data_IF_505166514004
#
_entry.id   IF_505166514004
#
_cell.length_a   1.000
_cell.length_b   1.000
_cell.length_c   1.000
_cell.angle_alpha   90.00
_cell.angle_beta   90.00
_cell.angle_gamma   90.00
#
_symmetry.space_group_name_H-M   'P 1'
#
loop_
_entity.id
_entity.type
_entity.pdbx_description
1 polymer ?
#
# COMPACT_ATOMS: atom_id res chain seq x y z
N UNK A 1 9.56 -6.50 4.86
CA UNK A 1 8.53 -6.58 3.55
C UNK A 1 9.21 -7.98 3.33
N UNK A 2 8.34 -8.56 2.46
CA UNK A 2 8.15 -9.59 2.01
C UNK A 2 8.14 -9.57 0.10
N UNK A 3 8.56 -10.10 -0.48
CA UNK A 3 8.38 -10.22 -1.94
C UNK A 3 8.50 -11.25 -1.93
N UNK A 4 7.48 -12.26 -2.44
CA UNK A 4 7.20 -13.54 -3.13
C UNK A 4 6.88 -13.25 -4.29
N UNK A 5 7.79 -14.17 -5.23
CA UNK A 5 7.69 -14.41 -6.57
C UNK A 5 7.57 -16.10 -6.92
N UNK A 6 6.56 -15.94 -7.96
CA UNK A 6 6.06 -16.63 -8.48
C UNK A 6 6.07 -16.92 -10.51
N UNK A 7 5.98 -18.26 -10.67
CA UNK A 7 6.15 -18.75 -11.74
C UNK A 7 5.71 -17.87 -13.29
N UNK A 8 4.84 -17.71 -12.96
CA UNK A 8 3.35 -16.69 -13.79
C UNK A 8 2.18 -15.99 -13.02
N UNK A 9 1.56 -14.65 -13.84
CA UNK A 9 0.75 -14.01 -13.21
C UNK A 9 -0.69 -15.02 -12.41
N UNK A 10 -0.58 -16.82 -12.84
CA UNK A 10 -1.83 -16.94 -12.25
C UNK A 10 -1.93 -17.20 -11.01
N UNK A 11 -0.12 -18.05 -10.67
CA UNK A 11 0.51 -18.37 -9.95
C UNK A 11 0.56 -17.37 -8.26
N UNK A 12 0.47 -15.96 -9.16
CA UNK A 12 0.96 -14.84 -8.17
C UNK A 12 -0.64 -14.74 -7.66
N UNK A 13 -1.49 -14.42 -8.70
CA UNK A 13 -3.04 -14.36 -8.29
C UNK A 13 -3.59 -16.02 -7.49
N UNK A 14 -3.15 -16.72 -7.57
CA UNK A 14 -3.56 -18.21 -6.46
C UNK A 14 -3.35 -17.89 -5.24
N UNK A 15 -1.85 -17.22 -5.02
CA UNK A 15 -1.15 -17.63 -3.96
C UNK A 15 -1.87 -16.32 -2.90
N UNK A 16 -2.15 -15.16 -3.75
CA UNK A 16 -3.06 -13.57 -2.85
C UNK A 16 -4.48 -14.45 -2.62
N UNK A 17 -4.70 -15.17 -3.68
CA UNK A 17 -6.30 -15.49 -2.72
C UNK A 17 -6.14 -16.41 -1.96
N UNK A 18 -5.47 -18.02 -1.93
CA UNK A 18 -5.00 -18.36 -0.39
C UNK A 18 -4.47 -17.50 0.65
N UNK A 19 -3.78 -16.84 0.44
CA UNK A 19 -3.58 -15.28 1.59
C UNK A 19 -5.03 -14.53 2.39
N UNK A 20 -5.97 -14.20 1.39
CA UNK A 20 -7.21 -13.81 1.63
C UNK A 20 -7.99 -14.18 2.28
N UNK A 21 -8.06 -16.01 1.83
CA UNK A 21 -9.11 -16.60 2.32
C UNK A 21 -8.20 -17.16 3.45
N UNK A 22 -7.35 -16.86 3.97
CA UNK A 22 -6.59 -17.58 5.24
C UNK A 22 -6.61 -16.25 6.40
N UNK A 23 -6.44 -15.37 5.82
CA UNK A 23 -6.69 -14.03 7.01
C UNK A 23 -7.96 -13.51 7.09
N UNK A 24 -9.06 -14.19 6.26
CA UNK A 24 -10.43 -13.85 6.71
C UNK A 24 -10.95 -15.04 7.56
N UNK A 25 -10.10 -16.03 7.82
CA UNK A 25 -10.46 -17.13 8.15
C UNK A 25 -10.17 -17.27 9.71
N UNK A 26 -8.79 -16.73 9.84
CA UNK A 26 -7.89 -16.94 10.94
C UNK A 26 -8.43 -15.34 11.77
N UNK A 27 -9.32 -14.83 11.11
CA UNK A 27 -10.26 -13.15 11.78
C UNK A 27 -11.24 -13.52 12.31
N UNK A 28 -11.61 -14.72 11.65
CA UNK A 28 -13.29 -15.01 12.32
C UNK A 28 -14.00 -13.81 12.33
N UNK A 29 -14.82 -13.38 11.57
CA UNK A 29 -15.16 -11.91 11.39
C UNK A 29 -16.72 -12.36 11.25
N UNK A 30 -17.19 -11.29 12.47
CA UNK A 30 -18.92 -11.78 13.30
C UNK A 30 -19.52 -10.00 12.78
N UNK A 31 -20.61 -9.82 12.62
CA UNK A 31 -21.70 -8.88 12.61
C UNK A 31 -20.92 -7.49 13.35
N UNK A 32 -20.33 -8.09 15.01
CA UNK A 32 -20.26 -6.66 15.57
C UNK A 32 -18.13 -6.30 15.85
N UNK A 33 -17.77 -7.46 14.84
CA UNK A 33 -16.26 -7.59 14.15
C UNK A 33 -15.88 -7.66 13.14
N UNK A 34 -16.28 -6.93 11.77
CA UNK A 34 -16.37 -6.73 10.74
C UNK A 34 -14.44 -7.65 9.89
N UNK A 35 -14.17 -8.02 9.08
CA UNK A 35 -12.75 -8.00 8.19
C UNK A 35 -13.26 -7.22 6.91
N UNK A 36 -11.81 -5.43 7.67
CA UNK A 36 -12.04 -4.76 6.58
C UNK A 36 -11.21 -5.10 5.36
N UNK A 37 -11.42 -4.62 4.16
CA UNK A 37 -10.79 -4.92 3.25
C UNK A 37 -10.50 -4.14 2.07
N UNK A 38 -9.30 -3.31 2.13
CA UNK A 38 -9.22 -2.16 1.09
C UNK A 38 -8.60 -3.63 -0.41
N UNK A 39 -9.03 -2.30 -1.47
CA UNK A 39 -9.50 -3.23 -3.08
C UNK A 39 -9.27 -2.31 -4.06
N UNK A 40 -8.60 -2.99 -5.25
CA UNK A 40 -7.79 -2.05 -6.05
C UNK A 40 -8.91 -2.66 -7.57
N UNK A 41 -8.58 -1.31 -8.30
CA UNK A 41 -9.30 -2.05 -9.69
C UNK A 41 -7.91 -2.37 -11.39
N UNK A 42 -8.23 -1.81 -12.45
CA UNK A 42 -7.46 -2.68 -13.17
C UNK A 42 -7.19 -4.12 -13.50
N UNK A 43 -6.26 -4.52 -14.20
CA UNK A 43 -6.05 -5.87 -14.96
C UNK A 43 -5.85 -6.72 -14.11
N UNK A 44 -4.36 -6.15 -13.38
CA UNK A 44 -4.03 -7.11 -12.20
C UNK A 44 -4.88 -8.24 -11.72
N UNK A 45 -6.10 -7.48 -11.05
CA UNK A 45 -6.54 -7.97 -9.74
C UNK A 45 -8.32 -8.82 -10.19
N UNK A 46 -8.21 -8.70 -11.57
CA UNK A 46 -9.36 -9.42 -12.19
C UNK A 46 -9.22 -10.95 -12.18
N UNK A 47 -8.27 -11.88 -11.93
CA UNK A 47 -7.77 -12.96 -11.82
C UNK A 47 -8.13 -13.36 -10.69
N UNK A 48 -7.67 -12.59 -9.67
CA UNK A 48 -7.63 -12.03 -8.08
C UNK A 48 -9.33 -12.36 -7.50
N UNK A 49 -10.04 -11.69 -8.56
CA UNK A 49 -11.59 -11.60 -8.00
C UNK A 49 -12.38 -12.93 -8.67
N UNK A 50 -11.68 -13.46 -9.96
CA UNK A 50 -12.30 -14.50 -10.15
C UNK A 50 -12.20 -16.12 -9.06
N UNK A 51 -10.75 -15.75 -9.13
CA UNK A 51 -11.13 -17.05 -8.22
C UNK A 51 -10.99 -16.76 -7.04
N UNK A 52 -11.48 -15.34 -6.01
CA UNK A 52 -12.34 -15.32 -4.94
C UNK A 52 -13.27 -15.85 -5.26
N UNK A 53 -14.29 -15.37 -6.40
CA UNK A 53 -15.61 -16.18 -7.01
C UNK A 53 -15.58 -17.29 -6.62
N UNK A 54 -14.73 -17.88 -7.31
CA UNK A 54 -14.60 -19.63 -7.23
C UNK A 54 -14.25 -19.66 -5.91
N UNK A 55 -13.90 -19.75 -5.35
CA UNK A 55 -13.58 -19.97 -3.62
C UNK A 55 -15.08 -19.71 -2.58
N UNK A 56 -15.73 -18.67 -3.08
CA UNK A 56 -16.89 -18.48 -2.30
C UNK A 56 -17.68 -19.28 -2.44
N UNK A 57 -17.47 -19.59 -4.10
CA UNK A 57 -18.82 -20.47 -4.58
C UNK A 57 -18.50 -21.85 -4.39
N UNK A 58 -17.53 -22.61 -3.88
CA UNK A 58 -16.78 -23.71 -3.18
C UNK A 58 -16.64 -23.77 -2.20
N UNK A 59 -17.46 -22.95 -1.29
CA UNK A 59 -17.69 -22.87 0.23
C UNK A 59 -16.42 -22.61 1.14
N UNK A 60 -15.42 -21.96 0.50
CA UNK A 60 -14.17 -22.01 1.24
C UNK A 60 -14.09 -20.45 1.69
N UNK A 61 -15.16 -19.53 1.56
CA UNK A 61 -14.58 -18.61 1.77
C UNK A 61 -15.96 -17.76 2.01
N UNK A 62 -16.53 -16.72 2.90
CA UNK A 62 -17.83 -16.07 3.27
C UNK A 62 -17.61 -14.48 3.09
N UNK A 63 -17.96 -13.61 2.56
CA UNK A 63 -18.29 -12.15 2.92
C UNK A 63 -19.08 -11.68 3.23
N UNK A 64 -20.23 -12.29 4.23
CA UNK A 64 -21.70 -12.19 4.73
C UNK A 64 -20.60 -10.49 6.32
N UNK A 65 -19.20 -10.89 7.08
CA UNK A 65 -18.94 -10.40 7.55
C UNK A 65 -17.90 -9.29 7.26
N UNK A 66 -17.26 -9.02 5.50
CA UNK A 66 -16.88 -8.01 4.93
C UNK A 66 -17.18 -7.38 4.79
N UNK A 67 -16.25 -5.79 5.11
CA UNK A 67 -16.46 -4.26 4.78
C UNK A 67 -15.32 -4.07 4.04
N UNK A 68 -15.80 -3.37 2.83
CA UNK A 68 -14.58 -3.36 1.83
C UNK A 68 -14.50 -1.62 1.43
N UNK A 69 -13.55 -1.36 1.19
CA UNK A 69 -12.99 -0.09 0.93
C UNK A 69 -12.33 -0.02 -0.75
N UNK A 70 -12.98 0.68 -1.63
CA UNK A 70 -12.41 0.84 -2.90
C UNK A 70 -11.36 2.13 -2.79
N UNK A 71 -10.32 2.10 -3.62
CA UNK A 71 -8.95 3.13 -3.62
C UNK A 71 -9.49 4.09 -4.47
N UNK A 72 -10.39 4.15 -5.35
CA UNK A 72 -10.62 5.20 -6.10
C UNK A 72 -11.73 4.81 -6.83
N UNK A 73 -12.25 6.39 -7.54
CA UNK A 73 -13.31 6.35 -8.65
C UNK A 73 -13.06 7.77 -9.60
N UNK A 74 -13.56 7.44 -10.98
CA UNK A 74 -12.96 8.45 -11.89
C UNK A 74 -14.26 9.61 -11.67
N UNK A 75 -14.24 10.81 -11.41
CA UNK A 75 -14.56 12.11 -11.61
C UNK A 75 -15.28 12.22 -12.48
N UNK A 76 -16.98 12.95 -12.46
CA UNK A 76 -18.09 12.67 -13.60
C UNK A 76 -18.14 11.59 -14.16
N UNK A 77 -17.93 10.55 -14.07
CA UNK A 77 -18.51 8.96 -14.62
C UNK A 77 -19.77 8.81 -13.91
N UNK A 78 -21.11 8.45 -14.60
CA UNK A 78 -21.96 8.00 -13.80
C UNK A 78 -21.92 6.87 -13.60
N UNK A 79 -22.04 6.31 -12.18
CA UNK A 79 -21.71 4.58 -11.68
C UNK A 79 -22.32 3.58 -12.16
N UNK A 80 -23.29 3.59 -13.23
CA UNK A 80 -23.58 2.66 -13.92
C UNK A 80 -22.80 2.39 -15.08
N UNK A 81 -21.67 3.55 -15.43
CA UNK A 81 -21.33 3.60 -16.95
C UNK A 81 -20.55 2.19 -17.05
N UNK A 82 -20.14 1.09 -18.03
CA UNK A 82 -19.00 0.32 -17.35
C UNK A 82 -17.43 0.23 -17.30
N UNK A 83 -17.19 1.70 -17.91
CA UNK A 83 -16.08 1.84 -17.82
C UNK A 83 -15.75 2.45 -15.85
N UNK A 84 -16.66 3.05 -15.48
CA UNK A 84 -16.59 3.02 -13.92
C UNK A 84 -15.96 1.69 -13.20
N UNK A 85 -15.86 2.49 -11.90
CA UNK A 85 -14.89 1.54 -11.26
C UNK A 85 -15.97 0.98 -10.24
N UNK A 86 -17.28 2.04 -10.06
CA UNK A 86 -18.89 0.56 -9.54
C UNK A 86 -18.86 -0.33 -10.30
N UNK A 87 -19.12 -0.14 -11.75
CA UNK A 87 -19.35 -1.25 -12.36
C UNK A 87 -18.44 -2.38 -12.80
N UNK A 88 -17.03 -2.34 -12.69
CA UNK A 88 -16.00 -2.96 -12.73
C UNK A 88 -16.42 -3.69 -11.39
N UNK A 89 -16.39 -3.47 -10.23
CA UNK A 89 -16.22 -4.45 -8.93
C UNK A 89 -17.49 -4.83 -8.92
N UNK A 90 -18.59 -4.67 -9.61
CA UNK A 90 -19.90 -5.47 -9.61
C UNK A 90 -19.83 -6.79 -10.25
N UNK A 91 -19.41 -6.07 -11.61
CA UNK A 91 -18.85 -7.45 -12.59
C UNK A 91 -18.01 -8.43 -12.16
N UNK A 92 -16.77 -8.26 -11.99
CA UNK A 92 -15.89 -8.98 -11.42
C UNK A 92 -15.83 -9.33 -9.77
N UNK A 93 -16.73 -9.03 -8.83
CA UNK A 93 -16.62 -9.37 -7.72
C UNK A 93 -18.48 -9.57 -6.94
N UNK A 94 -18.50 -8.28 -6.61
CA UNK A 94 -19.81 -8.20 -5.58
C UNK A 94 -21.12 -8.59 -6.28
N UNK A 95 -21.23 -8.98 -7.32
CA UNK A 95 -22.78 -9.65 -7.96
C UNK A 95 -22.79 -10.91 -7.70
N UNK A 96 -21.43 -11.66 -7.41
CA UNK A 96 -21.03 -13.10 -7.07
C UNK A 96 -20.61 -13.34 -5.84
N UNK A 97 -20.92 -12.19 -4.89
CA UNK A 97 -20.45 -13.22 -3.42
C UNK A 97 -21.48 -12.56 -2.82
N UNK A 98 -21.38 -13.41 -1.44
CA UNK A 98 -22.61 -13.12 -0.40
C UNK A 98 -22.56 -11.42 0.51
N UNK A 99 -21.77 -10.57 0.00
CA UNK A 99 -21.57 -9.04 0.71
C UNK A 99 -22.32 -8.70 0.31
N UNK A 100 -22.93 -7.56 1.86
CA UNK A 100 -24.59 -7.28 2.12
C UNK A 100 -24.14 -5.51 1.48
N UNK A 101 -24.64 -5.07 0.68
CA UNK A 101 -24.40 -4.23 0.10
C UNK A 101 -24.46 -2.81 1.02
N UNK A 102 -24.69 -3.13 2.43
CA UNK A 102 -24.07 -1.74 2.95
C UNK A 102 -22.62 -1.77 3.29
N UNK A 103 -21.90 -2.89 3.31
CA UNK A 103 -20.31 -3.40 3.94
C UNK A 103 -19.56 -3.00 2.29
N UNK A 104 -19.70 -2.18 1.04
CA UNK A 104 -19.45 -2.16 0.21
C UNK A 104 -19.21 -0.55 0.14
N UNK A 105 -17.90 0.17 0.40
CA UNK A 105 -17.81 1.56 0.09
C UNK A 105 -16.83 1.94 -1.07
N UNK A 106 -17.45 2.91 -1.67
CA UNK A 106 -16.82 3.31 -2.93
C UNK A 106 -17.01 5.07 -2.73
N UNK A 107 -15.90 5.76 -3.76
CA UNK A 107 -16.34 7.05 -3.80
C UNK A 107 -16.85 7.29 -4.60
N UNK A 108 -17.72 8.66 -4.15
CA UNK A 108 -18.90 9.49 -5.19
C UNK A 108 -18.26 10.14 -6.01
N UNK A 109 -17.67 9.81 -7.48
CA UNK A 109 -16.95 10.93 -8.75
C UNK A 109 -18.16 11.60 -8.82
N UNK A 110 -19.24 11.69 -8.74
CA UNK A 110 -20.59 12.71 -8.98
C UNK A 110 -20.89 13.30 -7.60
N UNK A 111 -20.68 13.31 -6.50
CA UNK A 111 -21.09 14.00 -5.41
C UNK A 111 -20.70 15.63 -5.53
N UNK A 112 -21.64 16.13 -5.06
CA UNK A 112 -21.93 17.69 -5.26
C UNK A 112 -20.96 18.29 -4.95
N UNK A 113 -20.17 17.75 -3.51
CA UNK A 113 -18.79 18.51 -3.02
C UNK A 113 -17.65 16.82 -2.73
N UNK A 114 -17.37 17.08 -4.00
CA UNK A 114 -16.21 15.92 -3.98
C UNK A 114 -15.05 16.41 -2.63
N UNK A 115 -14.82 16.99 -2.00
CA UNK A 115 -14.08 17.55 -0.76
C UNK A 115 -14.73 16.68 0.48
N UNK A 116 -15.68 17.15 0.44
CA UNK A 116 -16.73 16.06 1.48
C UNK A 116 -16.92 15.02 1.80
N UNK A 117 -17.45 14.28 0.17
CA UNK A 117 -16.48 12.97 0.57
C UNK A 117 -15.78 12.45 0.78
N UNK A 118 -14.84 12.78 0.13
CA UNK A 118 -13.04 12.36 0.37
C UNK A 118 -12.58 12.39 2.41
N UNK A 119 -13.75 13.21 2.88
CA UNK A 119 -13.58 13.53 4.06
C UNK A 119 -14.39 12.25 4.96
N UNK A 120 -15.85 12.18 4.37
CA UNK A 120 -16.75 11.22 4.28
C UNK A 120 -16.00 9.93 4.52
N UNK A 121 -15.26 9.62 3.31
CA UNK A 121 -14.52 7.82 3.74
C UNK A 121 -13.94 7.73 4.36
N UNK A 122 -13.23 8.90 4.41
CA UNK A 122 -12.36 8.72 6.09
C UNK A 122 -12.53 8.40 6.90
N UNK A 123 -13.49 9.36 7.34
CA UNK A 123 -14.24 8.82 8.53
C UNK A 123 -14.95 7.78 8.63
N UNK A 124 -15.57 7.12 7.23
CA UNK A 124 -15.64 5.76 7.57
C UNK A 124 -14.50 4.62 7.44
N UNK A 125 -14.01 4.71 7.17
CA UNK A 125 -13.12 4.32 7.73
C UNK A 125 -12.66 3.93 8.62
N UNK A 126 -12.61 5.35 9.51
CA UNK A 126 -11.93 4.67 10.71
C UNK A 126 -13.10 4.18 11.45
N UNK A 127 -14.30 4.78 11.31
CA UNK A 127 -15.23 4.01 12.40
C UNK A 127 -15.45 2.51 12.49
N UNK A 128 -14.94 1.78 11.05
CA UNK A 128 -14.89 0.13 11.45
C UNK A 128 -13.45 -0.03 11.56
N UNK A 129 -12.92 1.22 12.43
CA UNK A 129 -11.30 0.78 12.95
C UNK A 129 -10.19 0.10 12.22
N UNK A 130 -10.44 0.99 11.06
CA UNK A 130 -9.21 1.07 9.84
C UNK A 130 -9.45 -0.66 9.16
N UNK A 131 -8.07 -0.37 8.30
CA UNK A 131 -8.37 -1.46 7.24
C UNK A 131 -7.32 -2.37 8.10
N UNK A 132 -7.50 -3.89 7.77
CA UNK A 132 -7.57 -4.99 8.18
C UNK A 132 -6.39 -5.59 6.94
N UNK A 133 -6.78 -5.25 5.74
CA UNK A 133 -5.75 -6.29 4.63
C UNK A 133 -6.17 -4.91 3.02
N UNK A 134 -5.37 -4.27 2.83
CA UNK A 134 -5.29 -3.60 1.73
C UNK A 134 -4.39 -3.91 0.70
N UNK A 135 -5.69 -4.92 -0.47
CA UNK A 135 -4.85 -5.25 -1.55
C UNK A 135 -4.80 -4.35 -2.36
N UNK A 136 -3.38 -3.78 -3.49
CA UNK A 136 -3.50 -3.02 -3.84
C UNK A 136 -2.81 -3.75 -5.50
N UNK A 137 -2.67 -2.69 -6.38
CA UNK A 137 -1.57 -3.01 -7.31
C UNK A 137 -0.72 -1.62 -7.54
N UNK A 138 -0.10 -1.52 -8.50
CA UNK A 138 1.19 -0.71 -8.88
C UNK A 138 0.91 -0.35 -10.69
N UNK A 139 0.99 1.11 -10.41
CA UNK A 139 1.14 1.57 -12.42
C UNK A 139 2.46 1.68 -12.48
N UNK A 140 2.72 1.29 -13.64
CA UNK A 140 4.05 1.57 -14.81
C UNK A 140 5.02 2.57 -14.48
N UNK A 141 4.53 3.73 -13.48
CA UNK A 141 5.39 4.88 -13.60
C UNK A 141 5.60 5.37 -11.41
N UNK A 142 5.20 3.52 -10.73
CA UNK A 142 5.24 3.30 -9.21
C UNK A 142 3.89 3.92 -8.88
N UNK A 143 2.97 4.24 -9.23
CA UNK A 143 1.85 5.15 -7.88
C UNK A 143 0.91 3.63 -7.80
N UNK A 144 0.36 4.34 -6.43
CA UNK A 144 -0.36 3.35 -5.57
C UNK A 144 -1.63 4.27 -5.85
N UNK A 145 -2.75 3.30 -6.45
CA UNK A 145 -3.97 4.05 -6.44
C UNK A 145 -3.96 5.16 -7.32
N UNK A 146 -4.53 6.39 -7.49
CA UNK A 146 -3.90 7.33 -8.62
C UNK A 146 -3.24 8.67 -7.52
N UNK A 147 -2.44 7.68 -6.71
CA UNK A 147 -1.28 8.42 -6.04
C UNK A 147 0.15 8.98 -7.11
N UNK A 148 -0.29 9.58 -8.11
CA UNK A 148 0.77 9.91 -9.38
C UNK A 148 1.96 10.58 -8.77
N UNK A 149 3.16 10.54 -9.96
CA UNK A 149 4.10 10.95 -9.15
C UNK A 149 4.53 12.20 -8.85
N UNK A 150 5.18 12.73 -7.88
CA UNK A 150 5.05 13.65 -7.20
C UNK A 150 3.53 13.96 -5.48
N UNK A 151 2.71 12.63 -5.72
CA UNK A 151 1.86 13.30 -4.84
C UNK A 151 2.74 12.70 -3.38
N UNK A 152 2.12 13.78 -2.67
CA UNK A 152 2.86 13.54 -1.02
C UNK A 152 2.93 12.29 -0.39
N UNK A 153 3.86 11.47 -0.01
CA UNK A 153 3.87 10.09 1.14
C UNK A 153 2.84 10.13 2.14
N UNK A 154 2.88 11.69 2.94
CA UNK A 154 1.51 11.61 3.99
C UNK A 154 0.37 12.38 3.21
N UNK A 155 -0.25 11.82 2.46
CA UNK A 155 -1.15 12.26 1.35
C UNK A 155 -2.87 11.83 1.94
N UNK A 156 -3.87 11.86 2.51
CA UNK A 156 -5.00 11.54 2.34
C UNK A 156 -5.95 11.59 1.40
N UNK A 157 -6.93 10.89 1.40
CA UNK A 157 -8.04 10.76 0.48
C UNK A 157 -8.36 12.13 -0.30
N UNK A 158 -8.27 12.36 -1.47
CA UNK A 158 -8.59 13.97 -2.10
C UNK A 158 -8.62 13.63 -3.87
N UNK A 159 -8.86 14.93 -4.14
CA UNK A 159 -9.28 14.63 -5.83
C UNK A 159 -7.93 14.43 -6.24
N UNK A 160 -7.77 14.07 -7.38
CA UNK A 160 -6.20 13.73 -8.20
C UNK A 160 -6.80 13.93 -9.57
N UNK A 161 -5.55 14.69 -10.28
CA UNK A 161 -5.55 15.01 -11.68
C UNK A 161 -5.01 14.01 -12.53
N UNK A 162 -4.79 13.04 -13.37
CA UNK A 162 -4.48 12.09 -13.68
C UNK A 162 -3.31 12.39 -14.70
N UNK A 163 -2.14 11.87 -14.65
CA UNK A 163 -0.69 11.88 -15.52
C UNK A 163 -1.04 11.34 -16.46
N UNK A 164 -0.49 11.95 -17.60
CA UNK A 164 -0.63 11.64 -18.94
C UNK A 164 -0.25 10.01 -19.30
N UNK A 165 0.76 9.37 -18.87
CA UNK A 165 1.02 8.28 -18.79
C UNK A 165 0.02 7.24 -18.25
N UNK A 166 -1.29 7.50 -17.13
CA UNK A 166 -2.23 7.08 -16.61
C UNK A 166 -3.32 6.86 -17.73
N UNK A 167 -3.57 8.41 -18.14
CA UNK A 167 -4.82 8.43 -19.34
C UNK A 167 -4.39 7.58 -20.36
N UNK A 168 -3.35 7.66 -20.72
CA UNK A 168 -2.89 6.73 -22.16
C UNK A 168 -2.82 4.57 -21.47
N UNK A 169 -2.14 4.60 -20.48
CA UNK A 169 -2.70 2.84 -20.11
C UNK A 169 -4.32 2.95 -19.78
N UNK A 170 -5.45 4.00 -19.38
CA UNK A 170 -6.80 3.71 -19.55
C UNK A 170 -7.20 3.77 -20.74
N UNK A 171 -6.72 4.51 -21.63
CA UNK A 171 -7.95 4.81 -22.80
C UNK A 171 -8.07 3.46 -23.44
N UNK A 172 -7.49 2.40 -23.00
CA UNK A 172 -8.20 0.89 -23.68
C UNK A 172 -9.58 0.54 -22.99
N UNK A 173 -9.56 1.59 -21.92
CA UNK A 173 -11.05 0.69 -21.17
C UNK A 173 -11.77 2.27 -21.68
N UNK A 174 -11.55 2.87 -22.40
CA UNK A 174 -12.63 4.01 -23.70
C UNK A 174 -12.48 4.03 -25.20
N UNK A 175 -12.45 2.87 -24.99
CA UNK A 175 -12.52 2.58 -26.96
C UNK A 175 -11.23 3.03 -27.77
N UNK A 176 -10.04 3.19 -26.72
CA UNK A 176 -8.71 3.41 -27.30
C UNK A 176 -8.33 4.71 -27.93
N UNK A 177 -9.86 5.94 -27.01
CA UNK A 177 -10.25 7.61 -27.11
C UNK A 177 -9.26 8.52 -25.91
N UNK A 178 -8.08 8.95 -26.10
CA UNK A 178 -7.46 9.67 -24.65
C UNK A 178 -8.76 10.56 -24.15
N UNK A 179 -9.57 11.01 -24.82
CA UNK A 179 -10.25 12.46 -24.92
C UNK A 179 -11.67 11.65 -23.52
N UNK A 180 -12.07 10.46 -24.07
CA UNK A 180 -12.90 10.29 -23.61
C UNK A 180 -12.64 9.87 -21.82
N UNK A 181 -11.44 9.73 -21.17
CA UNK A 181 -10.77 9.17 -20.20
C UNK A 181 -10.74 10.68 -19.31
N UNK A 182 -11.81 10.44 -18.26
CA UNK A 182 -11.60 11.19 -17.46
C UNK A 182 -10.42 11.95 -16.95
N UNK A 183 -10.35 13.15 -16.81
CA UNK A 183 -9.07 13.93 -16.45
C UNK A 183 -8.67 13.89 -14.50
N UNK A 184 -9.63 13.46 -14.03
CA UNK A 184 -9.33 13.78 -12.42
C UNK A 184 -10.43 12.29 -11.90
N UNK A 185 -10.00 12.04 -11.04
CA UNK A 185 -10.74 10.69 -10.15
C UNK A 185 -10.11 10.98 -8.52
N UNK A 186 -11.44 10.61 -7.16
CA UNK A 186 -11.19 10.89 -6.71
C UNK A 186 -10.33 9.28 -6.33
N UNK A 187 -9.58 9.48 -4.96
CA UNK A 187 -8.28 8.17 -4.88
C UNK A 187 -8.06 8.57 -2.97
N UNK A 188 -8.27 7.46 -2.19
CA UNK A 188 -7.38 7.29 -1.25
C UNK A 188 -6.16 7.44 -1.53
N UNK A 189 -5.40 8.46 0.18
CA UNK A 189 -3.67 9.09 -0.06
C UNK A 189 -2.89 7.94 0.33
N UNK A 190 -2.13 8.48 0.03
CA UNK A 190 -0.49 7.29 0.35
C UNK A 190 -0.51 6.76 1.48
N UNK A 191 -0.54 7.91 2.87
CA UNK A 191 -1.11 7.30 4.26
C UNK A 191 -2.41 6.78 4.50
N UNK A 192 -3.06 6.96 3.99
CA UNK A 192 -4.51 6.12 4.08
C UNK A 192 -4.37 4.52 3.97
N UNK A 193 -3.48 4.20 2.73
CA UNK A 193 -3.21 3.28 2.75
C UNK A 193 -1.91 2.46 3.86
N UNK A 194 -0.96 2.97 3.81
CA UNK A 194 0.15 2.77 4.90
C UNK A 194 -0.64 2.61 6.15
N UNK A 195 -1.83 3.68 6.65
CA UNK A 195 -2.47 3.05 8.03
C UNK A 195 -3.14 1.85 7.61
N UNK A 196 -3.19 0.67 6.80
CA UNK A 196 -3.38 -0.55 6.65
C UNK A 196 -2.98 -0.85 7.68
N UNK A 197 -3.40 -2.55 8.63
CA UNK A 197 -2.65 -3.10 9.58
C UNK A 197 -1.59 -4.00 8.57
N UNK A 198 -2.15 -4.38 6.83
CA UNK A 198 -1.28 -5.23 6.28
C UNK A 198 -1.21 -4.46 4.96
N UNK A 199 -0.62 -4.40 4.00
CA UNK A 199 -0.66 -3.83 2.94
C UNK A 199 -0.51 -5.23 1.69
N UNK A 200 -0.60 -5.57 0.69
CA UNK A 200 -0.38 -6.78 -0.44
C UNK A 200 -0.87 -5.83 -1.25
N UNK A 201 0.68 -6.25 -2.16
CA UNK A 201 0.55 -5.57 -3.95
C UNK A 201 0.73 -6.95 -4.55
N UNK A 202 -0.07 -6.86 -5.77
CA UNK A 202 0.11 -7.71 -6.82
C UNK A 202 1.19 -6.94 -8.00
N UNK A 203 2.11 -7.48 -8.32
CA UNK A 203 2.49 -6.60 -9.56
C UNK A 203 2.88 -7.64 -10.13
N UNK A 204 2.47 -8.21 -11.89
CA UNK A 204 2.69 -8.98 -12.99
C UNK A 204 3.14 -7.98 -13.95
N UNK A 205 3.90 -9.19 -14.89
CA UNK A 205 4.13 -8.74 -15.95
C UNK A 205 5.51 -7.48 -16.27
N UNK A 206 6.21 -7.95 -17.11
CA UNK A 206 7.89 -6.82 -17.56
C UNK A 206 7.50 -5.55 -17.92
N UNK A 207 6.22 -4.94 -18.35
CA UNK A 207 5.95 -3.41 -18.54
C UNK A 207 5.61 -2.56 -16.93
N UNK A 208 5.84 -3.91 -15.63
CA UNK A 208 6.18 -3.27 -14.31
C UNK A 208 7.16 -3.18 -13.54
N UNK A 209 8.00 -3.81 -14.30
CA UNK A 209 9.44 -4.36 -13.52
C UNK A 209 10.02 -3.23 -13.09
N UNK A 210 10.55 -2.02 -14.08
CA UNK A 210 11.16 -0.15 -13.76
C UNK A 210 10.49 -0.28 -12.46
N UNK A 211 9.07 -0.22 -12.42
CA UNK A 211 8.41 0.37 -11.73
C UNK A 211 8.68 -0.16 -9.62
N UNK A 212 8.84 -1.71 -10.41
CA UNK A 212 9.07 -2.68 -8.95
C UNK A 212 10.59 -2.47 -8.55
N UNK A 213 11.74 -2.26 -9.46
CA UNK A 213 12.93 -2.32 -9.05
C UNK A 213 13.11 -0.98 -8.07
N UNK A 214 12.62 0.43 -9.01
CA UNK A 214 12.02 1.56 -8.04
C UNK A 214 11.95 1.81 -6.80
N UNK A 215 10.81 0.52 -6.56
CA UNK A 215 10.04 1.00 -5.39
C UNK A 215 10.71 -0.08 -4.31
N UNK A 216 11.47 -0.71 -4.76
CA UNK A 216 12.31 -1.71 -3.52
C UNK A 216 13.76 -1.99 -3.73
N UNK A 217 14.36 -1.24 -4.79
CA UNK A 217 15.81 -1.20 -4.66
C UNK A 217 16.13 0.05 -4.12
N UNK A 218 15.49 1.12 -4.90
CA UNK A 218 15.14 2.42 -4.99
C UNK A 218 15.12 3.00 -3.68
N UNK A 219 15.12 4.09 -2.90
CA UNK A 219 15.11 4.89 -1.71
C UNK A 219 13.56 5.44 -1.94
N UNK A 220 12.71 5.76 -0.84
CA UNK A 220 11.70 6.50 -0.29
C UNK A 220 11.87 7.62 -1.62
N UNK A 221 10.52 7.70 -2.33
CA UNK A 221 10.46 8.87 -3.20
C UNK A 221 8.97 8.83 -3.54
N UNK A 222 8.99 10.20 -3.25
CA UNK A 222 7.55 10.69 -3.97
C UNK A 222 7.21 10.42 -5.36
N UNK A 223 8.25 10.35 -6.19
CA UNK A 223 8.19 10.26 -7.87
C UNK A 223 7.72 8.60 -7.99
N UNK A 224 8.02 7.80 -6.97
CA UNK A 224 7.70 6.14 -6.88
C UNK A 224 6.57 6.25 -6.13
N UNK A 225 5.44 6.63 -5.69
CA UNK A 225 5.12 5.98 -4.63
C UNK A 225 4.83 5.18 -3.75
N UNK A 226 4.97 4.26 -4.43
CA UNK A 226 4.54 2.57 -3.81
C UNK A 226 5.78 2.11 -2.89
N UNK A 227 6.99 3.35 -3.26
CA UNK A 227 8.32 3.22 -2.55
C UNK A 227 7.88 3.20 -0.66
N UNK A 228 7.51 4.22 -0.90
CA UNK A 228 6.47 4.16 0.56
C UNK A 228 5.93 3.27 1.69
N UNK A 229 5.70 1.78 0.62
CA UNK A 229 5.82 0.74 1.47
C UNK A 229 6.72 0.11 2.46
N UNK A 230 8.20 0.79 2.09
CA UNK A 230 9.45 0.44 2.87
C UNK A 230 9.10 0.98 4.27
N UNK A 231 8.38 1.67 4.53
CA UNK A 231 7.73 2.42 5.51
C UNK A 231 6.75 1.60 7.02
N UNK A 232 6.09 0.67 5.77
CA UNK A 232 4.97 0.06 6.21
C UNK A 232 5.40 -1.12 7.01
N UNK A 233 4.94 -1.24 8.47
CA UNK A 233 5.39 -2.41 9.44
C UNK A 233 5.02 -3.41 8.82
N UNK A 234 4.25 -4.03 7.83
CA UNK A 234 3.59 -5.49 7.39
C UNK A 234 3.10 -5.44 5.88
N UNK A 235 4.48 -5.01 5.04
CA UNK A 235 4.06 -5.18 3.17
C UNK A 235 4.57 -6.54 2.78
N UNK A 236 4.04 -7.08 1.65
CA UNK A 236 4.00 -7.75 1.24
C UNK A 236 3.75 -7.69 -0.48
N UNK A 237 4.84 -7.90 -1.32
CA UNK A 237 4.48 -7.53 -2.60
C UNK A 237 4.41 -8.94 -3.15
N UNK A 238 3.38 -9.57 -4.12
CA UNK A 238 3.23 -10.76 -4.67
C UNK A 238 3.74 -10.41 -6.30
N UNK A 239 4.58 -11.37 -7.04
CA UNK A 239 5.12 -11.02 -8.26
C UNK A 239 5.16 -12.15 -9.31
N UNK A 240 5.27 -12.20 -10.20
CA UNK A 240 5.68 -13.23 -11.70
C UNK A 240 6.92 -13.05 -11.95
N UNK A 241 7.72 -14.06 -12.56
CA UNK A 241 9.10 -13.88 -12.94
C UNK A 241 9.47 -12.41 -13.90
N UNK A 242 8.21 -12.09 -14.79
CA UNK A 242 8.81 -11.08 -16.15
C UNK A 242 8.52 -9.89 -15.00
N UNK A 243 7.83 -9.94 -13.78
CA UNK A 243 7.82 -8.26 -13.24
C UNK A 243 9.33 -8.17 -12.69
N UNK A 244 10.35 -9.25 -12.23
CA UNK A 244 11.60 -9.32 -11.81
C UNK A 244 12.90 -8.94 -12.90
N UNK A 245 11.85 -8.75 -13.88
CA UNK A 245 13.47 -8.21 -15.32
C UNK A 245 14.56 -7.06 -14.75
N UNK A 246 13.99 -6.25 -14.00
CA UNK A 246 14.80 -5.11 -13.21
C UNK A 246 15.42 -5.20 -12.29
N UNK A 247 14.62 -5.72 -11.31
CA UNK A 247 15.66 -6.35 -10.19
C UNK A 247 17.58 -6.77 -10.37
N UNK A 248 18.06 -6.73 -9.40
CA UNK A 248 19.26 -7.78 -9.18
C UNK A 248 19.34 -9.21 -9.35
N UNK A 249 19.97 -10.09 -9.90
CA UNK A 249 20.11 -11.11 -9.37
C UNK A 249 20.39 -11.50 -7.92
N UNK A 250 20.75 -10.93 -7.06
CA UNK A 250 20.94 -10.70 -5.48
C UNK A 250 20.13 -10.75 -4.81
N UNK A 251 18.88 -9.38 -5.46
CA UNK A 251 17.60 -9.19 -4.35
C UNK A 251 16.99 -10.31 -4.77
N UNK A 252 16.66 -11.02 -6.35
CA UNK A 252 15.67 -11.98 -6.47
C UNK A 252 16.53 -13.34 -5.69
N UNK A 253 17.73 -13.53 -5.36
CA UNK A 253 18.16 -14.64 -4.72
C UNK A 253 17.79 -14.82 -3.77
N UNK A 254 18.07 -13.80 -3.29
CA UNK A 254 17.53 -13.40 -1.48
C UNK A 254 16.47 -13.39 -0.89
N UNK A 255 15.23 -12.94 -2.19
CA UNK A 255 13.94 -13.51 -1.56
C UNK A 255 13.17 -14.68 -1.66
N UNK A 256 13.81 -15.37 -2.67
CA UNK A 256 13.75 -16.49 -2.57
C UNK A 256 14.37 -17.59 -1.58
N UNK A 257 15.39 -17.41 -1.16
CA UNK A 257 15.79 -18.08 -0.14
C UNK A 257 15.30 -18.07 1.19
N UNK A 258 14.91 -16.67 1.37
CA UNK A 258 14.09 -16.45 2.54
C UNK A 258 12.76 -17.46 2.84
N UNK A 259 12.05 -16.99 1.89
CA UNK A 259 10.35 -17.82 1.83
C UNK A 259 11.08 -18.92 1.41
N UNK A 260 11.62 -19.56 1.29
CA UNK A 260 12.29 -21.36 1.40
C UNK A 260 12.15 -21.53 2.57
N UNK A 261 13.60 -21.25 3.12
CA UNK A 261 14.07 -20.81 4.50
C UNK A 261 12.67 -21.48 5.39
N UNK A 262 11.98 -20.24 5.40
CA UNK A 262 10.91 -20.14 6.28
C UNK A 262 9.28 -21.12 6.37
N UNK A 263 9.45 -21.17 4.86
CA UNK A 263 8.56 -22.16 4.63
C UNK A 263 8.77 -23.49 5.05
N UNK A 264 10.51 -24.00 4.91
CA UNK A 264 11.41 -25.71 5.43
C UNK A 264 10.71 -25.64 6.89
N UNK A 265 11.31 -24.65 7.46
CA UNK A 265 10.99 -24.15 9.26
C UNK A 265 9.85 -24.25 9.52
N UNK A 266 8.73 -24.18 8.83
CA UNK A 266 7.40 -24.02 9.06
C UNK A 266 6.97 -22.68 9.73
N UNK A 267 7.64 -22.12 9.41
CA UNK A 267 7.63 -20.23 9.73
C UNK A 267 7.12 -19.41 8.48
N UNK A 268 6.24 -19.20 8.95
CA UNK A 268 5.19 -18.27 8.11
C UNK A 268 5.43 -16.39 8.54
N UNK A 269 5.93 -15.93 8.04
CA UNK A 269 6.23 -14.46 8.78
C UNK A 269 4.73 -13.92 8.16
N UNK A 270 4.12 -13.96 9.33
CA UNK A 270 2.72 -13.53 9.70
C UNK A 270 2.73 -12.41 10.73
N UNK A 271 1.72 -11.40 10.89
CA UNK A 271 1.27 -10.65 11.70
C UNK A 271 1.51 -11.22 13.05
N UNK A 272 1.65 -10.57 14.16
CA UNK A 272 1.09 -11.31 15.54
C UNK A 272 -0.24 -11.29 16.02
N UNK A 273 -1.20 -12.00 16.65
CA UNK A 273 -2.15 -12.75 16.68
C UNK A 273 -3.22 -11.22 17.18
N UNK A 274 -2.66 -9.78 17.98
CA UNK A 274 -3.17 -8.91 18.56
C UNK A 274 -3.41 -8.11 17.00
N UNK A 275 -2.46 -8.16 16.43
CA UNK A 275 -2.39 -7.31 15.38
C UNK A 275 -3.31 -7.52 13.98
N UNK A 276 -3.57 -8.82 14.01
CA UNK A 276 -3.99 -9.68 13.03
C UNK A 276 -5.59 -9.55 12.92
N UNK A 277 -5.77 -9.21 14.27
CA UNK A 277 -7.84 -8.99 14.89
C UNK A 277 -7.92 -7.78 14.55
N UNK A 278 -7.03 -7.04 14.62
CA UNK A 278 -7.20 -5.88 15.11
C UNK A 278 -8.14 -5.24 16.28
N UNK A 279 -8.43 -3.79 16.68
CA UNK A 279 -8.47 -3.40 18.03
C UNK A 279 -10.58 -3.46 17.15
N UNK A 280 -11.43 -3.93 18.07
CA UNK A 280 -12.70 -3.60 17.57
C UNK A 280 -12.97 -2.45 17.39
N UNK A 281 -14.10 -2.33 16.55
CA UNK A 281 -14.66 -0.50 16.37
C UNK A 281 -15.58 -0.84 17.26
N UNK A 282 -15.61 0.80 17.34
CA UNK A 282 -16.19 1.15 18.86
C UNK A 282 -17.53 1.06 18.71
N UNK A 283 -18.41 0.71 19.38
CA UNK A 283 -20.00 0.16 19.30
C UNK A 283 -20.95 1.29 18.69
N UNK A 284 -21.14 1.12 17.24
CA UNK A 284 -21.73 1.85 16.47
C UNK A 284 -22.96 2.50 17.35
N UNK A 285 -23.22 3.71 17.84
CA UNK A 285 -24.63 4.17 17.68
C UNK A 285 -25.71 4.34 16.31
N UNK A 286 -26.64 4.08 16.16
CA UNK A 286 -27.80 3.62 14.93
C UNK A 286 -27.93 4.89 14.34
N UNK A 287 -26.88 5.67 13.94
CA UNK A 287 -27.83 6.68 13.78
C UNK A 287 -27.22 7.58 12.24
N UNK A 288 -26.25 6.29 11.73
CA UNK A 288 -25.20 6.79 10.57
C UNK A 288 -26.13 5.60 9.53
N UNK A 289 -27.62 5.52 9.35
CA UNK A 289 -28.00 5.31 8.44
C UNK A 289 -28.86 5.80 7.18
N UNK A 290 -28.80 6.19 6.36
CA UNK A 290 -29.30 7.23 5.60
C UNK A 290 -29.10 8.31 4.70
N UNK A 291 -28.06 7.86 3.74
CA UNK A 291 -27.69 9.17 2.89
C UNK A 291 -28.24 9.11 1.72
N UNK A 292 -29.58 9.36 1.84
CA UNK A 292 -30.47 10.03 0.43
C UNK A 292 -32.02 10.07 0.94
N UNK A 293 -32.76 11.06 0.93
CA UNK A 293 -34.18 11.19 1.20
C UNK A 293 -34.66 11.48 2.65
N UNK A 294 -35.22 12.41 3.41
CA UNK A 294 -36.19 12.40 4.47
C UNK A 294 -36.28 13.59 5.25
N UNK A 295 -36.75 14.80 4.44
CA UNK A 295 -37.28 15.84 5.40
C UNK A 295 -37.98 14.91 6.60
N UNK A 296 -37.31 15.31 8.12
CA UNK A 296 -37.94 15.17 9.35
C UNK A 296 -38.97 15.87 9.65
N UNK A 297 -40.52 15.71 9.35
CA UNK A 297 -41.54 16.02 10.29
C UNK A 297 -41.02 15.74 11.74
N UNK A 298 -40.73 16.86 12.03
CA UNK A 298 -41.26 17.49 13.41
C UNK A 298 -40.08 18.98 14.15
N UNK A 299 -41.28 19.63 14.11
CA UNK A 299 -40.72 21.20 13.73
C UNK A 299 -40.17 21.49 15.61
N UNK A 300 -38.71 21.69 15.51
CA UNK A 300 -37.93 22.37 15.94
C UNK A 300 -36.38 22.99 16.10
N UNK A 301 -36.37 24.33 15.04
CA UNK A 301 -35.21 24.80 14.92
C UNK A 301 -34.43 24.95 16.62
N UNK A 302 -32.88 24.14 15.62
CA UNK A 302 -32.02 24.55 16.75
C UNK A 302 -31.78 25.96 16.42
N UNK A 303 -31.75 26.43 17.71
CA UNK A 303 -31.43 28.25 17.89
C UNK A 303 -30.29 28.12 17.41
N UNK A 304 -29.49 29.35 16.90
CA UNK A 304 -28.37 29.53 16.47
C UNK A 304 -27.20 29.41 17.40
N UNK A 305 -26.61 28.64 18.36
CA UNK A 305 -25.14 29.16 19.02
C UNK A 305 -23.95 29.84 17.99
N UNK A 306 -24.36 30.89 18.63
CA UNK A 306 -22.83 31.99 17.88
C UNK A 306 -21.46 31.20 17.73
N UNK A 307 -21.01 31.07 16.92
CA UNK A 307 -19.41 30.69 17.11
C UNK A 307 -19.23 30.90 18.39
N UNK A 308 -18.51 30.57 19.46
CA UNK A 308 -17.82 30.95 20.13
C UNK A 308 -16.00 30.67 20.04
N UNK A 309 -15.67 32.18 19.31
CA UNK A 309 -14.28 31.90 18.73
C UNK A 309 -13.63 31.56 20.27
N UNK A 310 -13.12 30.43 20.51
CA UNK A 310 -11.76 30.16 21.07
C UNK A 310 -10.80 30.45 20.03
N UNK A 311 -10.14 31.44 20.62
CA UNK A 311 -8.63 31.95 19.96
C UNK A 311 -7.74 30.79 19.97
N UNK A 312 -7.06 30.53 18.61
CA UNK A 312 -6.30 29.39 18.50
C UNK A 312 -5.17 29.22 19.63
N UNK A 313 -5.52 27.91 20.43
CA UNK A 313 -4.29 27.59 21.25
C UNK A 313 -3.55 26.82 20.40
N UNK A 314 -1.83 27.55 20.60
CA UNK A 314 -0.61 26.98 19.65
C UNK A 314 -0.39 25.40 20.15
N UNK A 315 -0.81 24.52 19.15
CA UNK A 315 -0.18 22.98 19.87
C UNK A 315 1.22 22.85 19.73
N UNK A 316 1.79 23.79 19.43
CA UNK A 316 3.66 23.84 19.12
C UNK A 316 4.49 24.60 20.40
N UNK A 317 4.02 24.51 21.66
CA UNK A 317 4.63 24.95 22.60
C UNK A 317 5.76 23.67 23.19
N UNK A 318 5.13 22.42 22.50
CA UNK A 318 6.18 21.68 23.19
C UNK A 318 7.61 20.98 22.29
N UNK A 319 7.59 21.45 21.21
CA UNK A 319 8.43 21.50 20.51
C UNK A 319 9.93 22.38 20.35
N UNK A 320 9.69 23.09 21.08
CA UNK A 320 10.38 24.58 21.12
C UNK A 320 11.11 24.60 22.13
N UNK A 321 10.78 23.76 24.09
CA UNK A 321 11.91 24.31 25.07
C UNK A 321 13.15 23.49 24.62
N UNK A 322 14.06 23.54 23.77
CA UNK A 322 15.41 23.28 24.05
C UNK A 322 16.09 24.88 24.45
N UNK A 323 16.66 25.31 25.68
CA UNK A 323 17.40 26.53 25.96
C UNK A 323 18.09 26.87 24.84
N UNK A 324 18.06 28.29 24.68
CA UNK A 324 18.51 28.93 23.65
C UNK A 324 19.88 29.52 24.23
N UNK A 325 20.87 28.73 24.71
CA UNK A 325 22.39 28.58 25.13
C UNK A 325 23.23 27.45 25.37
N UNK A 326 23.16 26.80 24.15
CA UNK A 326 24.03 26.15 23.41
C UNK A 326 24.47 25.36 22.58
N UNK A 327 25.05 25.68 21.44
CA UNK A 327 25.40 25.25 20.23
C UNK A 327 26.39 24.21 20.11
N UNK A 328 26.05 22.72 20.19
CA UNK A 328 27.33 22.24 20.05
C UNK A 328 28.33 22.40 19.11
N UNK A 329 29.77 23.14 19.31
CA UNK A 329 30.84 22.91 18.54
C UNK A 329 30.95 21.93 17.58
N UNK A 330 30.52 21.69 16.30
CA UNK A 330 31.03 20.38 15.34
C UNK A 330 32.30 19.50 15.84
N UNK A 331 31.82 18.28 16.16
CA UNK A 331 33.38 17.66 16.62
C UNK A 331 33.79 17.40 15.30
N UNK A 332 35.38 17.64 15.26
CA UNK A 332 36.09 17.84 13.91
C UNK A 332 36.28 16.00 14.01
N UNK A 333 35.83 15.76 12.92
CA UNK A 333 35.58 14.21 12.42
C UNK A 333 37.57 14.19 12.13
N UNK A 334 37.92 13.37 12.72
CA UNK A 334 39.35 13.07 12.67
C UNK A 334 39.48 11.75 11.54
N UNK A 335 40.98 12.66 10.29
CA UNK A 335 40.75 11.82 8.89
C UNK A 335 40.58 10.36 8.95
N UNK A 336 39.90 10.14 8.09
CA UNK A 336 39.59 8.95 7.36
C UNK A 336 41.48 8.10 7.04
N UNK A 337 41.81 7.23 8.25
CA UNK A 337 42.73 6.91 8.10
C UNK A 337 42.56 5.20 7.46
N UNK A 338 42.95 4.41 6.04
CA UNK A 338 42.45 3.56 5.77
C UNK A 338 42.86 2.35 6.50
N UNK A 339 42.63 1.64 7.25
CA UNK A 339 42.95 0.41 7.98
C UNK A 339 42.65 -0.70 7.13
N UNK A 340 44.45 -0.81 6.94
CA UNK A 340 44.77 -2.06 6.35
C UNK A 340 44.68 -3.41 7.44
N UNK A 341 44.10 -4.01 6.71
CA UNK A 341 43.89 -5.47 7.78
C UNK A 341 45.23 -6.25 8.36
N UNK A 342 46.91 -6.25 7.80
CA UNK A 342 48.07 -5.64 7.78
C UNK A 342 48.59 -5.19 9.54
N UNK A 343 47.73 -4.48 10.08
CA UNK A 343 47.60 -3.36 10.88
C UNK A 343 47.17 -4.33 12.27
N UNK A 344 46.92 -5.62 12.02
CA UNK A 344 46.34 -6.14 13.33
C UNK A 344 46.95 -7.39 13.73
N UNK A 345 47.83 -7.76 12.70
CA UNK A 345 48.63 -8.97 13.32
C UNK A 345 50.53 -8.15 14.55
N UNK A 346 49.88 -8.50 15.42
CA UNK A 346 50.64 -8.29 16.65
C UNK A 346 52.39 -9.48 16.70
N UNK A 347 53.36 -8.74 16.24
CA UNK A 347 54.30 -9.33 15.63
C UNK A 347 54.38 -10.70 16.99
N UNK A 348 53.75 -11.72 16.62
CA UNK A 348 54.22 -13.17 16.70
C UNK A 348 55.64 -13.04 16.98
N UNK A 349 56.55 -13.61 18.45
CA UNK A 349 57.53 -13.35 18.06
C UNK A 349 57.87 -15.09 17.36
N UNK A 350 59.14 -14.90 16.70
CA UNK A 350 60.45 -16.07 16.19
C UNK A 350 59.53 -17.20 16.07
N UNK A 351 59.27 -17.69 14.38
CA UNK A 351 59.58 -18.78 13.77
C UNK A 351 60.05 -18.28 12.29
N UNK A 352 61.38 -18.90 12.24
CA UNK A 352 62.35 -18.41 10.56
C UNK A 352 61.47 -19.52 9.75
N UNK A 353 61.37 -19.40 8.63
CA UNK A 353 60.94 -19.98 7.34
C UNK A 353 61.60 -19.21 6.35
N UNK A 354 62.36 -20.30 5.83
CA UNK A 354 62.96 -19.97 4.71
C UNK A 354 61.99 -20.50 3.65
N UNK A 355 62.29 -19.38 2.69
CA UNK A 355 61.77 -19.11 1.31
C UNK A 355 61.10 -18.11 0.75
N UNK A 356 61.97 -17.42 0.07
CA UNK A 356 61.82 -16.06 -1.05
C UNK A 356 60.72 -16.16 -1.02
N UNK A 357 59.30 -15.01 -1.31
CA UNK A 357 58.55 -14.65 -2.07
C UNK A 357 58.33 -13.35 -1.39
N UNK A 358 58.70 -12.83 -2.31
CA UNK A 358 58.24 -10.98 -2.05
C UNK A 358 57.10 -10.74 -2.69
N UNK A 359 56.44 -10.43 -1.83
CA UNK A 359 54.80 -10.08 -2.26
C UNK A 359 54.59 -8.32 -2.58
N UNK A 360 54.84 -8.17 -4.13
CA UNK A 360 54.86 -6.78 -4.67
C UNK A 360 53.57 -6.16 -4.75
N UNK A 361 53.74 -4.73 -3.76
CA UNK A 361 52.00 -4.04 -3.73
C UNK A 361 51.70 -3.71 -4.90
N UNK A 362 50.30 -3.75 -5.09
CA UNK A 362 49.68 -3.51 -6.26
C UNK A 362 49.81 -1.54 -6.65
N UNK A 363 50.43 -1.20 -6.18
CA UNK A 363 50.53 0.02 -6.57
C UNK A 363 51.68 0.62 -7.44
N UNK A 364 52.37 -0.22 -8.21
CA UNK A 364 53.53 -0.28 -9.06
C UNK A 364 52.95 -0.32 -10.71
N UNK A 365 51.78 -0.50 -10.45
CA UNK A 365 51.17 -1.10 -12.43
C UNK A 365 50.66 0.29 -12.69
N UNK A 366 50.44 1.51 -12.57
CA UNK A 366 50.16 2.51 -13.62
C UNK A 366 51.28 3.44 -13.94
N UNK A 367 51.80 3.70 -14.85
CA UNK A 367 52.42 3.97 -15.82
C UNK A 367 52.66 3.75 -17.45
N UNK A 368 52.19 3.69 -18.02
CA UNK A 368 52.26 3.45 -19.76
C UNK A 368 50.95 3.77 -20.57
#
# INVERSE_FOLDING_TARGET
>A
MRLIIRENPDAASEYIVNYIINRIKHFNPTPAHPFVLGLPTGSSPVVIYRLLVAAYKAGRISFENVVTFNMDEYIGIPAAHPSSYHSFMYTHLFAHVNIPPQNIHMLSGTAPNLEAECVAYEAAIRSVGGIDLFLGGIGPDGHIAFNEPGSSLASRTRVKTLAYDTILANARFFGGDVEKVPKMALTVGVQTVLEAREVLIVITGAHKALALQKCIEGGVNHMWTLSSLQLHPHPMIVVDEDATLELQVKTVKYFKSIEAVAASQGFEQILPSAARTGPRPPAIDAHYVNGANGLTANGTVPTKLAPTILAPQPTTSTLLSAPATDYPVRSVTPELVPDSMASRIESAGGVVLKGELEVDSMGSRIEA
#
